data_IF_878043656703
#
_entry.id   IF_878043656703
#
_cell.length_a   1.000
_cell.length_b   1.000
_cell.length_c   1.000
_cell.angle_alpha   90.00
_cell.angle_beta   90.00
_cell.angle_gamma   90.00
#
_symmetry.space_group_name_H-M   'P 1'
#
loop_
_entity.id
_entity.type
_entity.pdbx_description
1 polymer ?
#
# COMPACT_ATOMS: atom_id res chain seq x y z
N UNK A 1 -1.16 21.64 2.95
CA UNK A 1 0.09 20.90 3.56
C UNK A 1 1.23 21.13 2.55
N UNK A 2 2.26 21.31 2.24
CA UNK A 2 3.14 21.63 1.17
C UNK A 2 4.20 19.53 0.74
N UNK A 3 3.86 19.05 -0.10
CA UNK A 3 4.30 18.01 -0.15
C UNK A 3 5.59 17.29 0.13
N UNK A 4 6.39 17.94 0.57
CA UNK A 4 7.58 18.24 0.99
C UNK A 4 8.01 18.06 2.91
N UNK A 5 6.84 18.07 3.34
CA UNK A 5 7.22 17.23 4.69
C UNK A 5 7.50 16.03 4.89
N UNK A 6 7.89 15.34 5.61
CA UNK A 6 8.77 13.99 5.28
C UNK A 6 7.27 13.40 6.24
N UNK A 7 6.07 12.95 5.40
CA UNK A 7 5.33 12.51 6.68
C UNK A 7 6.10 10.69 6.61
N UNK A 8 5.59 9.96 7.97
CA UNK A 8 6.38 8.69 7.42
C UNK A 8 5.36 7.70 6.71
N UNK A 9 5.34 7.45 5.54
CA UNK A 9 4.09 6.76 4.81
C UNK A 9 4.73 5.13 5.23
N UNK A 10 4.44 4.21 5.63
CA UNK A 10 4.20 3.03 5.64
C UNK A 10 3.97 2.12 4.68
N UNK A 11 5.19 1.23 4.87
CA UNK A 11 4.82 -0.15 3.77
C UNK A 11 5.38 -1.04 4.32
N UNK A 12 4.68 -2.32 4.62
CA UNK A 12 5.07 -3.82 4.52
C UNK A 12 4.24 -4.63 3.93
N UNK A 13 5.21 -5.55 3.35
CA UNK A 13 4.73 -6.58 2.64
C UNK A 13 5.33 -7.92 3.14
N UNK A 14 4.05 -8.46 3.62
CA UNK A 14 4.50 -10.48 3.99
C UNK A 14 3.43 -11.52 3.62
N UNK A 15 3.91 -12.54 3.70
CA UNK A 15 3.58 -13.90 3.11
C UNK A 15 2.38 -14.06 4.28
N UNK A 16 1.39 -14.02 3.55
CA UNK A 16 0.09 -14.07 3.95
C UNK A 16 -0.78 -15.70 4.16
N UNK A 17 -0.17 -16.38 5.09
CA UNK A 17 -0.68 -17.97 4.98
C UNK A 17 -2.33 -18.30 5.31
N UNK A 18 -3.01 -17.22 6.10
CA UNK A 18 -4.57 -17.36 6.23
C UNK A 18 -5.16 -16.54 5.30
N UNK A 19 -4.46 -15.82 4.64
CA UNK A 19 -5.62 -15.17 3.37
C UNK A 19 -6.91 -15.76 2.65
N UNK A 20 -7.89 -15.44 2.93
CA UNK A 20 -8.65 -15.83 1.84
C UNK A 20 -8.66 -15.56 -0.02
N UNK A 21 -8.07 -16.62 -0.58
CA UNK A 21 -7.72 -16.89 -1.26
C UNK A 21 -9.36 -17.02 -2.66
N UNK A 22 -9.87 -16.12 -3.77
CA UNK A 22 -10.77 -16.08 -4.02
C UNK A 22 -10.24 -17.44 -5.23
N UNK A 23 -11.27 -18.51 -5.32
CA UNK A 23 -11.12 -19.20 -6.77
C UNK A 23 -10.28 -18.41 -8.44
N UNK A 24 -9.65 -19.64 -8.82
CA UNK A 24 -8.53 -18.91 -9.93
C UNK A 24 -8.95 -19.98 -10.65
N UNK A 25 -8.94 -19.90 -11.94
CA UNK A 25 -9.07 -21.00 -13.03
C UNK A 25 -7.72 -21.17 -14.36
N UNK A 26 -6.70 -20.29 -13.77
CA UNK A 26 -5.42 -20.63 -14.24
C UNK A 26 -4.30 -21.76 -13.14
N UNK A 27 -4.12 -22.52 -14.32
CA UNK A 27 -2.92 -23.40 -13.64
C UNK A 27 -1.37 -22.69 -13.68
N UNK A 28 -1.04 -21.96 -14.04
CA UNK A 28 -0.07 -20.99 -13.51
C UNK A 28 0.42 -20.68 -11.99
N UNK A 29 1.76 -20.74 -11.80
CA UNK A 29 2.07 -20.26 -10.81
C UNK A 29 2.17 -18.63 -10.16
N UNK A 30 1.65 -17.96 -9.43
CA UNK A 30 0.74 -17.00 -8.89
C UNK A 30 1.12 -16.56 -7.76
N UNK A 31 0.91 -15.17 -8.13
CA UNK A 31 1.24 -14.53 -6.15
C UNK A 31 -0.88 -14.07 -6.44
N UNK A 32 -1.31 -14.51 -5.07
CA UNK A 32 -2.80 -13.53 -5.04
C UNK A 32 -2.53 -12.76 -3.23
N UNK A 33 -2.43 -10.72 -4.13
CA UNK A 33 -1.87 -10.08 -3.47
C UNK A 33 -3.16 -9.46 -3.08
N UNK A 34 -3.11 -9.23 -1.66
CA UNK A 34 -4.13 -8.13 -0.88
C UNK A 34 -3.44 -7.03 -0.40
N UNK A 35 -4.15 -6.05 -0.84
CA UNK A 35 -3.39 -4.34 -0.84
C UNK A 35 -4.24 -3.67 0.45
N UNK A 36 -3.60 -3.44 1.42
CA UNK A 36 -4.78 -2.69 1.89
C UNK A 36 -4.18 -1.33 2.61
N UNK A 37 -4.95 -0.30 1.89
CA UNK A 37 -4.20 0.91 2.23
C UNK A 37 -5.65 1.73 3.24
N UNK A 38 -4.91 2.66 4.19
CA UNK A 38 -5.00 3.46 4.85
C UNK A 38 -4.55 5.09 4.64
N UNK A 39 -5.36 5.79 4.28
CA UNK A 39 -5.23 7.35 4.42
C UNK A 39 -5.54 7.84 5.47
N UNK A 40 -4.62 8.57 5.94
CA UNK A 40 -4.99 9.34 6.99
C UNK A 40 -5.12 10.62 6.57
N UNK A 41 -6.28 11.85 7.07
CA UNK A 41 -6.25 13.15 6.76
C UNK A 41 -5.29 13.87 8.24
N UNK A 42 -4.86 15.15 7.47
CA UNK A 42 -4.32 15.79 9.28
C UNK A 42 -5.90 17.10 9.10
N UNK A 43 -5.56 17.07 10.34
CA UNK A 43 -6.99 17.70 11.02
C UNK A 43 -6.55 19.32 10.73
N UNK A 44 -6.90 19.77 9.93
CA UNK A 44 -7.01 21.59 9.93
C UNK A 44 -8.38 21.72 11.17
N UNK A 45 -7.95 22.08 12.51
CA UNK A 45 -8.90 22.71 13.29
C UNK A 45 -8.58 23.87 13.12
N UNK A 46 -9.54 24.60 12.22
CA UNK A 46 -8.91 26.30 12.18
C UNK A 46 -8.94 26.58 13.65
N UNK A 47 -8.13 26.94 14.36
CA UNK A 47 -7.91 27.75 15.78
C UNK A 47 -8.34 29.45 15.22
N UNK A 48 -9.75 29.28 15.32
CA UNK A 48 -10.56 31.04 14.94
C UNK A 48 -11.29 30.63 16.55
N UNK A 49 -10.25 30.36 18.30
CA UNK A 49 -10.84 30.92 19.52
C UNK A 49 -9.27 31.03 20.22
N UNK A 50 -9.11 32.86 19.94
CA UNK A 50 -7.79 33.35 21.23
C UNK A 50 -8.95 32.80 22.13
N UNK A 51 -7.81 31.99 23.41
CA UNK A 51 -7.66 32.63 24.37
C UNK A 51 -6.65 31.57 25.05
N UNK A 52 -6.11 32.03 25.99
CA UNK A 52 -5.03 31.85 27.16
C UNK A 52 -4.49 29.93 27.40
N UNK A 53 -3.20 30.13 27.86
CA UNK A 53 -2.33 29.10 28.52
C UNK A 53 -3.14 27.87 28.70
N UNK A 54 -2.34 26.43 28.71
CA UNK A 54 -2.12 25.15 29.13
C UNK A 54 -1.48 24.95 28.26
N UNK A 55 -0.59 24.07 29.14
CA UNK A 55 0.44 22.38 28.41
C UNK A 55 -0.41 21.47 27.31
N UNK A 56 -0.56 21.24 26.02
CA UNK A 56 -0.02 20.04 25.61
C UNK A 56 0.40 20.36 24.41
N UNK A 57 1.69 19.05 24.22
CA UNK A 57 2.11 18.89 23.13
C UNK A 57 1.42 18.80 21.82
N UNK A 58 0.84 19.54 21.31
CA UNK A 58 -0.53 19.17 20.04
C UNK A 58 0.36 18.64 18.80
N UNK A 59 0.39 16.95 18.97
CA UNK A 59 -0.07 15.94 18.29
C UNK A 59 -0.61 16.31 17.38
N UNK A 60 -0.42 16.93 15.92
CA UNK A 60 -1.79 16.93 14.79
C UNK A 60 -2.60 15.47 14.87
N UNK A 61 -3.90 16.03 15.20
CA UNK A 61 -5.04 15.10 15.26
C UNK A 61 -5.01 14.32 14.17
N UNK A 62 -4.44 13.04 13.91
CA UNK A 62 -5.09 12.73 12.57
C UNK A 62 -5.99 11.44 12.84
N UNK A 63 -6.48 11.95 11.77
CA UNK A 63 -8.28 10.72 11.24
C UNK A 63 -7.77 10.09 10.37
N UNK A 64 -8.19 8.87 10.04
CA UNK A 64 -8.31 7.63 8.98
C UNK A 64 -9.39 8.06 8.14
N UNK A 65 -9.17 8.21 7.12
CA UNK A 65 -10.90 8.87 6.23
C UNK A 65 -10.85 7.67 5.51
N UNK A 66 -10.09 6.82 4.82
CA UNK A 66 -10.61 6.16 4.43
C UNK A 66 -9.78 4.26 4.48
N UNK A 67 -10.34 3.50 4.26
CA UNK A 67 -9.64 1.72 4.58
C UNK A 67 -10.12 1.14 3.56
N UNK A 68 -9.55 0.88 2.29
CA UNK A 68 -10.19 -0.15 1.05
C UNK A 68 -8.81 -1.33 1.16
N UNK A 69 -9.49 -2.70 1.06
CA UNK A 69 -8.49 -3.81 0.66
C UNK A 69 -8.75 -4.16 -0.99
N UNK A 70 -8.08 -4.84 -1.76
CA UNK A 70 -8.57 -4.49 -2.83
C UNK A 70 -7.24 -5.97 -3.11
N UNK A 71 -7.81 -7.23 -4.00
CA UNK A 71 -7.28 -8.15 -4.37
C UNK A 71 -6.86 -8.50 -5.33
N UNK A 72 -5.51 -8.98 -5.75
CA UNK A 72 -4.97 -8.81 -7.33
C UNK A 72 -4.29 -10.35 -7.37
N UNK A 73 -4.66 -10.85 -8.76
CA UNK A 73 -3.56 -11.69 -8.83
C UNK A 73 -2.76 -11.30 -10.09
N UNK A 74 -1.06 -11.97 -9.75
CA UNK A 74 -0.58 -11.31 -10.56
C UNK A 74 0.65 -12.65 -10.80
N UNK A 75 1.16 -12.90 -11.95
CA UNK A 75 2.15 -14.28 -12.07
C UNK A 75 3.36 -14.18 -11.52
N UNK A 76 3.69 -14.86 -11.46
CA UNK A 76 4.99 -15.87 -10.58
C UNK A 76 5.87 -16.80 -11.10
N UNK A 77 7.02 -15.80 -12.03
CA UNK A 77 7.66 -16.97 -12.86
C UNK A 77 8.72 -17.80 -12.41
N UNK A 78 8.71 -17.59 -10.92
CA UNK A 78 9.98 -18.68 -10.15
C UNK A 78 11.31 -18.29 -10.57
N UNK A 79 11.40 -17.27 -10.54
CA UNK A 79 13.03 -16.86 -11.11
C UNK A 79 13.56 -16.21 -9.51
N UNK A 80 15.44 -16.47 -9.81
CA UNK A 80 15.90 -16.21 -8.02
C UNK A 80 15.12 -14.57 -8.14
N UNK A 81 15.02 -13.46 -8.98
CA UNK A 81 14.83 -12.15 -8.78
C UNK A 81 13.54 -11.56 -9.88
N UNK A 82 12.66 -10.54 -9.40
CA UNK A 82 11.63 -10.46 -10.32
C UNK A 82 10.83 -11.19 -10.29
N UNK A 83 10.18 -11.86 -9.33
CA UNK A 83 8.72 -12.49 -9.45
C UNK A 83 7.65 -11.86 -9.37
N UNK A 84 8.05 -10.36 -9.16
CA UNK A 84 6.60 -9.01 -9.31
C UNK A 84 7.53 -7.93 -9.72
N UNK A 85 7.25 -7.55 -10.68
CA UNK A 85 8.28 -6.68 -11.39
C UNK A 85 7.29 -5.29 -11.42
N UNK A 86 8.34 -4.31 -10.98
CA UNK A 86 8.06 -2.81 -10.36
C UNK A 86 6.51 -2.47 -11.19
N UNK A 87 6.64 -2.44 -12.36
CA UNK A 87 5.13 -1.98 -13.26
C UNK A 87 3.75 -2.70 -12.97
N UNK A 88 4.43 -3.70 -12.47
CA UNK A 88 3.28 -4.78 -12.67
C UNK A 88 2.26 -4.21 -11.09
N UNK A 89 3.07 -3.91 -9.73
CA UNK A 89 2.94 -3.01 -7.98
C UNK A 89 2.66 -1.93 -8.61
N UNK A 90 2.87 -1.40 -9.58
CA UNK A 90 2.69 0.39 -9.37
C UNK A 90 1.42 0.40 -10.17
N UNK A 91 1.17 -0.84 -11.18
CA UNK A 91 -0.01 -0.73 -11.95
C UNK A 91 -1.24 -1.05 -10.47
N UNK A 92 -0.74 -2.20 -9.45
CA UNK A 92 -1.97 -2.43 -8.48
C UNK A 92 -1.76 -1.54 -7.89
N UNK A 93 -0.87 -0.55 -7.07
CA UNK A 93 -0.70 0.63 -5.91
C UNK A 93 -1.70 1.45 -6.60
N UNK A 94 -1.47 1.69 -7.81
CA UNK A 94 -2.56 2.91 -8.66
C UNK A 94 -3.71 2.44 -8.71
N UNK A 95 -4.49 1.25 -8.64
CA UNK A 95 -5.22 1.01 -8.30
C UNK A 95 -6.16 0.95 -7.02
N UNK A 96 -5.59 0.98 -6.07
CA UNK A 96 -5.31 1.01 -4.92
C UNK A 96 -5.26 2.36 -4.30
N UNK A 97 -5.40 3.31 -5.02
CA UNK A 97 -5.48 4.88 -4.51
C UNK A 97 -4.08 5.78 -4.18
N UNK A 98 -3.20 4.60 -4.48
CA UNK A 98 -1.44 5.14 -3.62
C UNK A 98 -1.07 5.79 -5.01
N UNK A 99 -0.77 7.40 -4.49
CA UNK A 99 0.02 8.63 -5.69
C UNK A 99 0.91 7.68 -6.12
N UNK A 100 1.35 8.21 -7.60
CA UNK A 100 2.94 7.77 -8.00
C UNK A 100 4.01 8.11 -7.27
N UNK A 101 3.58 9.17 -7.32
CA UNK A 101 5.00 9.92 -6.14
C UNK A 101 5.29 9.56 -5.04
N UNK A 102 4.24 8.89 -4.07
CA UNK A 102 4.66 7.54 -2.74
C UNK A 102 4.80 6.36 -3.17
N UNK A 103 4.96 5.49 -4.69
CA UNK A 103 4.77 4.49 -4.84
C UNK A 103 6.79 4.13 -4.85
N UNK A 104 7.87 4.67 -4.90
CA UNK A 104 9.22 4.00 -5.26
C UNK A 104 9.60 3.04 -4.38
N UNK A 105 9.21 3.59 -3.00
CA UNK A 105 9.68 2.99 -1.96
C UNK A 105 8.74 1.70 -1.60
N UNK A 106 7.75 1.41 -1.90
CA UNK A 106 7.04 1.01 -1.46
C UNK A 106 6.87 -0.25 -2.92
N UNK A 107 7.56 -0.34 -4.26
CA UNK A 107 7.32 -0.86 -5.20
C UNK A 107 8.62 -1.80 -4.87
N UNK A 108 9.50 -1.49 -4.49
CA UNK A 108 10.89 -1.80 -4.04
C UNK A 108 10.99 -3.01 -3.04
N UNK A 109 10.32 -2.79 -1.85
CA UNK A 109 9.50 -3.31 -0.83
C UNK A 109 8.44 -4.57 -1.11
N UNK A 110 7.92 -4.48 -1.90
CA UNK A 110 6.77 -4.92 -2.43
C UNK A 110 7.79 -5.93 -3.02
N UNK A 111 8.70 -5.68 -4.12
CA UNK A 111 9.34 -6.73 -5.03
C UNK A 111 10.03 -7.50 -4.35
N UNK A 112 11.01 -7.01 -3.74
CA UNK A 112 11.80 -7.84 -2.48
C UNK A 112 11.48 -8.54 -2.06
N UNK A 113 9.89 -8.37 -1.38
CA UNK A 113 9.44 -9.35 -0.47
C UNK A 113 8.32 -10.47 -1.63
N UNK A 114 7.95 -10.14 -2.85
CA UNK A 114 8.01 -11.53 -3.59
C UNK A 114 9.11 -12.28 -4.33
N UNK A 115 10.28 -11.80 -3.90
CA UNK A 115 11.32 -12.59 -4.37
C UNK A 115 11.75 -13.66 -3.06
N UNK A 116 11.40 -13.35 -1.85
CA UNK A 116 11.71 -14.06 -0.76
C UNK A 116 10.70 -14.83 -0.32
N UNK A 117 9.16 -14.76 -0.81
CA UNK A 117 8.41 -15.59 -0.90
C UNK A 117 8.30 -16.55 -1.44
N UNK A 118 8.52 -16.50 -3.10
CA UNK A 118 8.82 -17.15 -4.01
C UNK A 118 10.35 -17.95 -4.10
N UNK A 119 11.23 -17.96 -3.37
CA UNK A 119 12.31 -18.15 -3.39
C UNK A 119 12.32 -19.35 -1.93
N UNK A 120 11.38 -18.75 -0.68
CA UNK A 120 11.33 -20.00 0.15
C UNK A 120 10.77 -21.32 -0.19
N UNK A 121 11.85 -22.08 1.24
CA UNK A 121 11.70 -23.55 0.65
C UNK A 121 10.54 -24.26 0.73
N UNK A 122 9.62 -23.50 1.81
CA UNK A 122 8.00 -24.44 2.17
C UNK A 122 6.94 -24.04 0.65
N UNK A 123 7.31 -23.09 -0.12
CA UNK A 123 6.87 -22.16 -1.34
C UNK A 123 7.05 -22.92 -2.63
N UNK A 124 7.77 -23.87 -2.45
CA UNK A 124 8.33 -24.59 -3.74
C UNK A 124 7.68 -25.45 -4.27
N UNK A 125 6.52 -25.61 -4.06
CA UNK A 125 5.40 -26.70 -4.61
C UNK A 125 4.11 -26.59 -4.14
N UNK A 126 4.15 -25.33 -3.91
CA UNK A 126 2.21 -24.07 -4.04
C UNK A 126 2.42 -23.38 -5.13
N UNK A 127 1.07 -23.69 -5.76
CA UNK A 127 1.13 -23.12 -6.80
C UNK A 127 0.19 -21.61 -6.69
N UNK A 128 -0.50 -21.41 -5.62
CA UNK A 128 -0.77 -19.59 -5.32
C UNK A 128 0.37 -19.14 -4.00
N UNK A 129 0.91 -18.01 -4.07
CA UNK A 129 1.65 -17.65 -3.17
C UNK A 129 0.74 -16.08 -2.33
N UNK A 130 0.60 -16.40 -1.63
CA UNK A 130 -0.69 -15.09 -0.74
C UNK A 130 0.63 -14.11 -0.31
N UNK A 131 0.43 -12.90 -0.58
CA UNK A 131 1.01 -11.79 -0.26
C UNK A 131 -0.28 -10.95 0.55
N UNK A 132 0.03 -10.15 1.88
CA UNK A 132 -0.68 -8.96 1.73
C UNK A 132 0.44 -7.65 2.02
N UNK A 133 0.05 -7.21 1.86
CA UNK A 133 0.44 -5.50 1.33
C UNK A 133 0.08 -4.47 2.19
N UNK A 134 0.15 -4.12 3.63
CA UNK A 134 -0.01 -2.88 4.07
C UNK A 134 0.80 -1.56 4.13
N UNK A 135 -0.50 -0.45 3.65
CA UNK A 135 0.00 0.65 3.11
C UNK A 135 -1.05 1.60 4.26
N UNK A 136 0.15 2.80 4.77
CA UNK A 136 -0.35 3.69 5.40
C UNK A 136 0.00 4.89 5.13
N UNK A 137 -0.59 5.81 4.65
CA UNK A 137 0.01 6.96 4.03
C UNK A 137 -0.85 8.40 4.62
N UNK A 138 -0.13 9.39 3.90
CA UNK A 138 -1.06 10.63 5.03
C UNK A 138 -1.53 11.21 3.67
N UNK A 139 -2.73 11.52 3.18
CA UNK A 139 -3.55 12.62 2.36
C UNK A 139 -2.82 13.80 1.67
N UNK A 140 -1.87 13.82 0.59
CA UNK A 140 -1.37 14.52 -0.15
C UNK A 140 -2.51 15.89 -0.16
N UNK A 141 -2.46 17.47 -0.20
CA UNK A 141 -3.37 18.13 -1.49
C UNK A 141 -3.55 18.21 -2.66
N UNK A 142 -2.94 16.83 -3.12
CA UNK A 142 -3.17 16.71 -4.61
C UNK A 142 -4.00 15.68 -4.68
N UNK A 143 -4.82 14.69 -3.19
CA UNK A 143 -6.06 14.06 -3.61
C UNK A 143 -7.18 14.69 -4.31
N UNK A 144 -7.19 16.35 -4.32
CA UNK A 144 -8.75 16.59 -5.18
C UNK A 144 -8.32 17.25 -6.30
N UNK A 145 -7.17 16.94 -6.82
CA UNK A 145 -7.20 17.09 -8.49
C UNK A 145 -7.69 16.45 -9.87
N UNK A 146 -7.77 15.09 -9.25
CA UNK A 146 -8.44 13.85 -10.42
C UNK A 146 -9.88 14.37 -10.11
N UNK A 147 -10.41 14.30 -11.63
CA UNK A 147 -11.79 14.39 -11.74
C UNK A 147 -13.30 15.70 -11.77
N UNK A 148 -12.41 16.85 -12.57
CA UNK A 148 -12.98 17.86 -13.46
C UNK A 148 -13.16 17.54 -14.84
N UNK A 149 -13.61 16.62 -15.21
CA UNK A 149 -13.44 16.45 -16.78
C UNK A 149 -14.28 18.12 -17.63
N UNK A 150 -13.93 18.83 -18.15
CA UNK A 150 -14.40 19.74 -19.02
C UNK A 150 -15.39 18.94 -20.24
#
# INVERSE_FOLDING_TARGET
MDCHEPVDDYCDASQADNLQIPPNSTDSDQFFIAIEVEVTQPSVESSEEEDDDDDDDCAPNLRVSDLETLGFWAPCPRTESDNLPESVISGMLSRAGVPLHKQKYMTDRISLRADEIASAARNKEARVLPMQVLISMVACSCYGEAVVDP
#
